data_IF_222491857165
#
_entry.id   IF_222491857165
#
_cell.length_a   1.000
_cell.length_b   1.000
_cell.length_c   1.000
_cell.angle_alpha   90.00
_cell.angle_beta   90.00
_cell.angle_gamma   90.00
#
_symmetry.space_group_name_H-M   'P 1'
#
loop_
_entity.id
_entity.type
_entity.pdbx_description
1 polymer ?
#
# COMPACT_ATOMS: atom_id res chain seq x y z
N UNK A 1 -4.56 1.77 -0.87
CA UNK A 1 -2.89 2.56 -0.88
C UNK A 1 -2.22 1.56 -0.58
N UNK A 2 -1.25 1.30 -1.94
CA UNK A 2 -0.01 0.64 -1.81
C UNK A 2 1.28 1.35 -1.41
N UNK A 3 2.37 0.52 -1.18
CA UNK A 3 3.35 1.28 -0.70
C UNK A 3 4.74 0.62 -1.51
N UNK A 4 5.78 0.99 -2.03
CA UNK A 4 6.45 0.37 -2.45
C UNK A 4 7.96 0.01 -1.34
N UNK A 5 8.54 -0.99 -1.43
CA UNK A 5 9.55 -1.71 -0.42
C UNK A 5 10.21 -2.53 -0.93
N UNK A 6 11.65 -2.09 -0.17
CA UNK A 6 12.69 -3.27 -1.10
C UNK A 6 12.92 -3.96 0.32
N UNK A 7 13.00 -5.43 0.02
CA UNK A 7 13.16 -6.49 0.92
C UNK A 7 14.83 -6.34 0.42
N UNK A 8 15.56 -7.25 2.34
CA UNK A 8 16.85 -7.28 2.73
C UNK A 8 18.29 -7.67 1.66
N UNK A 9 17.36 -8.47 0.38
CA UNK A 9 17.70 -9.22 -0.36
C UNK A 9 17.78 -8.40 -2.17
N UNK A 10 17.84 -7.12 -1.82
CA UNK A 10 17.52 -6.31 -3.10
C UNK A 10 16.22 -6.20 -4.14
N UNK A 11 15.35 -7.21 -3.43
CA UNK A 11 13.94 -7.58 -4.07
C UNK A 11 12.73 -6.06 -3.62
N UNK A 12 12.12 -6.04 -5.00
CA UNK A 12 11.13 -5.00 -4.52
C UNK A 12 9.84 -5.37 -4.39
N UNK A 13 9.12 -5.32 -3.21
CA UNK A 13 8.21 -5.23 -3.00
C UNK A 13 6.42 -3.99 -3.18
N UNK A 14 5.54 -4.23 -3.52
CA UNK A 14 4.43 -3.41 -3.58
C UNK A 14 3.15 -4.01 -2.82
N UNK A 15 3.06 -3.26 -1.43
CA UNK A 15 2.71 -3.32 -0.43
C UNK A 15 1.44 -2.96 -0.13
N UNK A 16 0.14 -3.52 0.33
CA UNK A 16 -1.14 -2.74 0.39
C UNK A 16 -1.98 -3.56 1.75
N UNK A 17 -1.88 -2.38 2.54
CA UNK A 17 -2.24 -2.19 3.91
C UNK A 17 -3.54 -2.58 3.51
N UNK A 18 -4.55 -3.27 4.45
CA UNK A 18 -5.61 -3.41 4.87
C UNK A 18 -6.50 -3.39 6.54
N UNK A 19 -7.37 -3.06 6.90
CA UNK A 19 -7.66 -2.96 8.13
C UNK A 19 -9.26 -3.21 8.34
N UNK A 20 -10.22 -2.17 7.72
CA UNK A 20 -11.91 -2.56 8.16
C UNK A 20 -12.56 -3.15 7.76
N UNK A 21 -13.35 -3.76 7.13
CA UNK A 21 -14.79 -4.36 6.56
C UNK A 21 -14.71 -4.15 5.31
N UNK A 22 -15.07 -2.85 5.33
CA UNK A 22 -14.73 -1.99 4.21
C UNK A 22 -13.81 -2.69 2.96
N UNK A 23 -12.22 -2.14 3.46
CA UNK A 23 -11.35 -2.80 3.18
C UNK A 23 -11.05 -4.10 2.61
N UNK A 24 -11.56 -4.89 3.82
CA UNK A 24 -11.67 -6.18 3.19
C UNK A 24 -12.55 -6.64 2.01
N UNK A 25 -14.01 -5.97 2.52
CA UNK A 25 -14.70 -6.31 1.41
C UNK A 25 -14.62 -6.18 0.25
N UNK A 26 -13.65 -4.75 -0.49
CA UNK A 26 -13.56 -4.49 -1.43
C UNK A 26 -12.00 -4.88 -1.88
N UNK A 27 -11.54 -5.55 -1.54
CA UNK A 27 -10.24 -6.25 -2.26
C UNK A 27 -10.53 -7.17 -3.46
N UNK A 28 -11.56 -7.96 -3.58
CA UNK A 28 -11.96 -8.02 -4.90
C UNK A 28 -11.89 -7.36 -6.57
N UNK A 29 -12.31 -6.47 -5.94
CA UNK A 29 -13.19 -4.88 -7.18
C UNK A 29 -11.77 -4.59 -7.16
N UNK A 30 -10.81 -4.03 -6.34
CA UNK A 30 -9.24 -3.43 -6.61
C UNK A 30 -8.87 -4.29 -7.27
N UNK A 31 -8.33 -5.56 -7.28
CA UNK A 31 -7.13 -6.33 -7.96
C UNK A 31 -8.47 -6.81 -9.07
N UNK A 32 -9.57 -6.87 -9.33
CA UNK A 32 -10.32 -6.62 -10.56
C UNK A 32 -9.78 -6.07 -11.16
N UNK A 33 -10.03 -4.57 -10.76
CA UNK A 33 -9.81 -3.13 -11.61
C UNK A 33 -7.87 -3.63 -12.36
N UNK A 34 -6.99 -4.35 -11.67
CA UNK A 34 -6.02 -4.62 -12.10
C UNK A 34 -5.86 -5.49 -14.12
N UNK A 35 -6.99 -6.21 -13.42
CA UNK A 35 -7.54 -7.33 -15.01
C UNK A 35 -7.95 -5.99 -16.22
N UNK A 36 -8.33 -4.72 -15.53
CA UNK A 36 -8.48 -3.54 -16.67
C UNK A 36 -7.47 -2.56 -16.77
N UNK A 37 -7.15 -2.50 -15.69
CA UNK A 37 -6.06 -1.38 -15.74
C UNK A 37 -4.82 -2.19 -15.18
N UNK A 38 -3.84 -2.71 -16.27
CA UNK A 38 -2.90 -3.56 -15.78
C UNK A 38 -1.70 -2.86 -15.29
N UNK A 39 -0.90 -3.44 -14.03
CA UNK A 39 -0.16 -3.18 -13.51
C UNK A 39 1.44 -2.98 -14.39
N UNK A 40 1.16 -3.66 -15.19
CA UNK A 40 2.27 -3.73 -16.64
C UNK A 40 1.66 -4.06 -17.56
N UNK A 41 2.30 -4.07 -18.66
CA UNK A 41 2.27 -4.44 -20.23
C UNK A 41 3.49 -5.52 -20.53
N UNK A 42 4.47 -5.21 -19.50
CA UNK A 42 5.91 -6.22 -20.02
C UNK A 42 6.48 -6.21 -18.31
N UNK A 43 7.39 -7.30 -18.35
CA UNK A 43 8.27 -7.05 -17.00
C UNK A 43 8.92 -6.14 -16.64
N UNK A 44 9.08 -5.72 -16.27
CA UNK A 44 9.66 -4.27 -15.16
C UNK A 44 11.28 -4.56 -15.45
N UNK A 45 11.42 -5.54 -15.64
CA UNK A 45 13.18 -5.65 -15.89
C UNK A 45 13.84 -6.10 -14.23
N UNK A 46 12.90 -6.46 -13.30
CA UNK A 46 12.97 -6.45 -12.27
C UNK A 46 12.11 -7.49 -11.42
N UNK A 47 11.94 -8.22 -10.24
CA UNK A 47 11.31 -8.75 -9.79
C UNK A 47 10.30 -8.21 -8.50
N UNK A 48 9.42 -8.01 -8.90
CA UNK A 48 8.43 -7.47 -7.58
C UNK A 48 7.41 -8.32 -6.89
N UNK A 49 7.46 -8.18 -5.97
CA UNK A 49 6.33 -8.82 -4.97
C UNK A 49 5.42 -8.18 -4.58
N UNK A 50 3.83 -8.60 -4.13
CA UNK A 50 3.03 -8.10 -3.96
C UNK A 50 2.91 -8.21 -2.43
N UNK A 51 2.57 -7.87 -1.80
CA UNK A 51 2.50 -8.27 -0.09
C UNK A 51 1.47 -7.53 0.48
N UNK A 52 0.57 -8.47 0.77
CA UNK A 52 -0.95 -8.05 1.68
C UNK A 52 -0.55 -7.85 2.99
N UNK A 53 -0.78 -6.81 4.25
CA UNK A 53 -0.52 -6.92 5.15
C UNK A 53 -1.87 -6.31 5.99
N UNK A 54 -2.66 -7.26 6.79
CA UNK A 54 -3.57 -6.67 7.22
C UNK A 54 -3.38 -5.93 8.61
N UNK A 55 -3.89 -5.53 8.94
CA UNK A 55 -3.62 -4.19 10.50
C UNK A 55 -3.63 -5.12 11.48
N UNK A 56 -4.84 -6.13 11.64
CA UNK A 56 -4.88 -6.87 12.99
C UNK A 56 -4.84 -7.99 12.45
N UNK A 57 -4.82 -9.36 13.63
CA UNK A 57 -4.93 -10.87 13.38
C UNK A 57 -5.82 -11.38 12.30
N UNK A 58 -5.02 -12.18 11.17
CA UNK A 58 -5.69 -13.21 10.49
C UNK A 58 -6.10 -14.25 11.13
N UNK A 59 -6.22 -14.69 12.44
CA UNK A 59 -6.70 -16.01 13.82
C UNK A 59 -8.09 -14.80 13.86
N UNK A 60 -8.01 -13.52 14.15
CA UNK A 60 -9.33 -12.74 14.95
C UNK A 60 -10.24 -13.04 13.46
N UNK A 61 -10.24 -12.35 12.65
CA UNK A 61 -10.47 -12.53 11.43
C UNK A 61 -10.88 -13.03 10.57
N UNK A 62 -11.33 -14.27 10.00
CA UNK A 62 -11.74 -15.19 9.16
C UNK A 62 -11.80 -14.51 7.55
N UNK A 63 -12.66 -13.36 7.63
CA UNK A 63 -13.02 -12.27 6.19
C UNK A 63 -12.17 -11.84 5.76
N UNK A 64 -11.23 -11.40 6.59
CA UNK A 64 -9.78 -10.61 6.40
C UNK A 64 -9.06 -11.70 5.72
N UNK A 65 -8.66 -12.92 6.33
CA UNK A 65 -8.01 -13.89 5.99
C UNK A 65 -8.19 -14.26 4.03
N UNK A 66 -9.80 -14.73 4.35
CA UNK A 66 -10.12 -15.29 3.14
C UNK A 66 -10.00 -14.54 2.19
N UNK A 67 -10.17 -13.07 2.27
CA UNK A 67 -10.10 -12.08 1.27
C UNK A 67 -8.42 -11.92 0.47
N UNK A 68 -7.39 -12.14 1.60
CA UNK A 68 -6.16 -12.32 0.89
C UNK A 68 -6.00 -13.46 0.39
N UNK A 69 -6.72 -14.50 0.91
CA UNK A 69 -6.30 -15.77 -0.05
C UNK A 69 -6.96 -15.85 -1.55
N UNK A 70 -7.91 -15.08 -1.38
CA UNK A 70 -8.49 -15.27 -2.66
C UNK A 70 -7.75 -14.34 -3.70
N UNK A 71 -6.95 -13.05 -2.79
CA UNK A 71 -6.27 -12.60 -4.21
C UNK A 71 -4.79 -13.58 -4.23
N UNK A 72 -4.31 -13.82 -3.93
CA UNK A 72 -3.69 -15.33 -3.82
C UNK A 72 -3.66 -16.14 -4.99
N UNK A 73 -4.53 -16.89 -4.45
CA UNK A 73 -5.33 -17.78 -5.16
C UNK A 73 -5.61 -17.24 -6.95
N UNK A 74 -6.20 -16.09 -6.34
CA UNK A 74 -6.58 -15.46 -8.14
C UNK A 74 -4.72 -15.66 -9.02
N UNK A 75 -4.00 -14.38 -8.30
CA UNK A 75 -2.46 -14.97 -8.98
C UNK A 75 -2.02 -15.77 -9.57
N UNK A 76 -2.20 -16.99 -8.88
CA UNK A 76 -1.78 -18.33 -9.05
C UNK A 76 -2.46 -18.98 -10.28
N UNK A 77 -3.95 -18.38 -10.31
CA UNK A 77 -4.55 -18.71 -11.47
C UNK A 77 -4.23 -18.53 -12.89
N UNK A 78 -3.38 -17.79 -13.00
CA UNK A 78 -3.30 -17.17 -14.13
C UNK A 78 -4.05 -15.68 -14.19
N UNK A 79 -4.56 -14.62 -13.68
CA UNK A 79 -4.85 -13.28 -14.28
C UNK A 79 -3.95 -12.81 -15.12
N UNK A 80 -4.31 -11.27 -15.95
CA UNK A 80 -3.57 -10.40 -16.55
C UNK A 80 -2.49 -9.81 -16.09
N UNK A 81 -2.32 -9.58 -14.88
CA UNK A 81 -1.65 -9.19 -13.71
C UNK A 81 -0.41 -9.83 -13.41
N UNK A 82 -0.98 -11.23 -13.00
CA UNK A 82 0.40 -12.36 -12.53
C UNK A 82 1.57 -12.17 -13.20
N UNK A 83 1.56 -11.99 -14.58
CA UNK A 83 3.20 -11.99 -15.32
C UNK A 83 3.51 -10.63 -14.90
N UNK A 84 3.20 -9.35 -13.65
CA UNK A 84 3.92 -8.15 -13.76
C UNK A 84 4.69 -8.70 -12.35
N UNK A 85 4.65 -9.83 -11.62
CA UNK A 85 4.85 -9.71 -10.14
C UNK A 85 5.20 -11.42 -9.70
N UNK A 86 6.15 -11.57 -9.03
CA UNK A 86 7.22 -12.46 -8.80
C UNK A 86 6.04 -13.17 -7.75
N UNK A 87 5.66 -12.89 -7.06
CA UNK A 87 4.86 -13.51 -5.64
C UNK A 87 3.45 -12.58 -5.30
N UNK A 88 2.75 -13.61 -4.24
CA UNK A 88 1.70 -12.61 -3.72
C UNK A 88 1.47 -12.93 -2.16
N UNK A 89 1.88 -12.24 -1.15
CA UNK A 89 2.21 -12.70 0.37
C UNK A 89 1.15 -11.94 1.13
N UNK A 90 0.98 -12.54 2.22
CA UNK A 90 0.05 -11.88 3.39
C UNK A 90 0.72 -12.35 4.40
N UNK A 91 0.75 -11.11 5.10
CA UNK A 91 1.00 -11.01 6.44
C UNK A 91 -0.20 -10.03 7.47
N UNK A 92 -0.23 -10.31 8.79
CA UNK A 92 -0.85 -9.42 9.64
C UNK A 92 0.26 -8.76 10.90
N UNK A 93 -0.24 -7.74 11.02
CA UNK A 93 0.66 -6.49 12.05
C UNK A 93 0.29 -7.11 13.21
N UNK A 94 -0.87 -7.64 13.51
CA UNK A 94 -0.98 -8.21 14.82
C UNK A 94 -1.52 -7.40 16.08
N UNK A 95 -2.31 -5.74 15.78
CA UNK A 95 -2.66 -4.44 15.78
C UNK A 95 -3.48 -4.91 16.76
N UNK A 96 -4.25 -4.79 17.90
CA UNK A 96 -4.90 -5.07 19.08
C UNK A 96 -6.23 -3.61 18.55
N UNK A 97 -7.42 -3.88 18.53
CA UNK A 97 -8.44 -2.98 18.59
C UNK A 97 -8.17 -1.41 18.90
N UNK A 98 -7.56 -1.02 20.25
CA UNK A 98 -6.93 -0.15 20.99
C UNK A 98 -5.79 0.44 20.27
N UNK A 99 -5.12 -0.55 19.38
CA UNK A 99 -3.75 0.07 18.49
C UNK A 99 -4.91 0.67 17.24
N UNK A 100 -5.10 -0.65 16.49
CA UNK A 100 -5.70 -0.09 15.19
C UNK A 100 -6.81 1.26 15.34
N UNK A 101 -6.47 2.32 15.79
CA UNK A 101 -7.33 3.15 15.84
C UNK A 101 -7.37 4.24 14.09
N UNK A 102 -8.11 4.39 13.71
CA UNK A 102 -8.31 5.59 12.72
C UNK A 102 -9.51 6.12 12.66
N UNK A 103 -9.19 7.58 13.10
CA UNK A 103 -10.31 8.65 13.44
C UNK A 103 -9.83 9.77 12.41
N UNK A 104 -10.44 9.67 11.43
CA UNK A 104 -10.13 11.21 10.18
C UNK A 104 -10.77 12.35 10.77
N UNK A 105 -12.21 12.33 11.63
CA UNK A 105 -12.62 13.69 12.05
C UNK A 105 -12.08 13.85 13.20
N UNK A 106 -11.14 13.14 14.13
CA UNK A 106 -10.37 13.81 15.58
C UNK A 106 -9.21 14.08 14.94
N UNK A 107 -8.69 14.56 13.92
CA UNK A 107 -7.04 14.77 13.79
C UNK A 107 -7.45 16.41 14.63
N UNK A 108 -8.23 17.52 14.78
CA UNK A 108 -8.03 18.34 15.24
C UNK A 108 -8.00 18.38 17.25
N UNK A 109 -7.97 17.25 17.42
CA UNK A 109 -9.03 17.06 18.91
C UNK A 109 -7.73 16.09 19.87
N UNK A 110 -7.22 14.89 18.61
CA UNK A 110 -6.58 13.94 19.23
C UNK A 110 -5.35 13.91 18.51
N UNK A 111 -4.03 13.58 19.26
CA UNK A 111 -2.95 12.79 19.13
C UNK A 111 -2.82 12.11 18.32
N UNK A 112 -3.47 10.76 18.65
CA UNK A 112 -3.39 9.70 18.51
C UNK A 112 -4.66 8.88 17.02
N UNK A 113 -5.05 10.11 16.43
CA UNK A 113 -6.13 9.73 15.31
C UNK A 113 -6.01 9.06 14.37
N UNK A 114 -4.51 8.53 14.13
CA UNK A 114 -4.08 7.99 13.01
C UNK A 114 -3.06 7.04 13.68
N UNK A 115 -3.15 6.33 14.67
CA UNK A 115 -2.21 5.43 15.25
C UNK A 115 -2.13 4.20 14.43
N UNK A 116 -3.22 3.99 13.93
CA UNK A 116 -3.79 2.23 13.32
C UNK A 116 -2.72 2.15 12.06
N UNK A 117 -3.05 3.37 11.11
CA UNK A 117 -1.95 3.49 9.93
C UNK A 117 -0.38 3.77 10.23
N UNK A 118 -0.32 4.46 11.12
CA UNK A 118 0.98 5.06 11.54
C UNK A 118 1.50 3.67 11.99
N UNK A 119 1.50 2.61 12.75
CA UNK A 119 2.04 1.53 13.40
C UNK A 119 1.48 0.45 12.10
N UNK A 120 0.75 0.28 11.86
CA UNK A 120 1.38 -0.50 10.73
C UNK A 120 2.42 -0.18 9.57
N UNK A 121 2.04 1.39 9.48
CA UNK A 121 3.48 1.36 8.30
C UNK A 121 5.16 1.44 9.32
N UNK A 122 4.81 1.59 9.99
CA UNK A 122 5.97 1.15 11.16
C UNK A 122 6.39 -0.27 11.10
N UNK A 123 5.79 -1.41 11.00
CA UNK A 123 5.46 -2.40 10.85
C UNK A 123 6.01 -2.54 9.10
N UNK A 124 5.59 -2.10 8.71
CA UNK A 124 5.88 -2.35 6.80
C UNK A 124 7.50 -1.92 7.23
N UNK A 125 7.87 -0.40 7.74
CA UNK A 125 9.41 -0.33 7.31
C UNK A 125 10.24 -1.04 8.27
N UNK A 126 10.09 -1.69 9.03
CA UNK A 126 10.71 -2.57 10.36
C UNK A 126 10.93 -4.07 9.76
N UNK A 127 9.58 -4.80 9.32
CA UNK A 127 10.00 -5.76 8.50
C UNK A 127 10.43 -5.86 6.78
N UNK A 128 10.01 -4.80 6.11
CA UNK A 128 10.58 -4.35 4.98
C UNK A 128 11.61 -2.98 4.68
N UNK A 129 12.17 -2.92 4.03
CA UNK A 129 12.89 -1.39 3.90
C UNK A 129 11.95 -0.60 3.16
N UNK A 130 10.73 -0.52 3.24
CA UNK A 130 9.97 0.71 2.64
C UNK A 130 10.40 2.33 2.08
N UNK A 131 9.90 2.62 1.42
CA UNK A 131 10.38 3.95 0.90
C UNK A 131 9.21 5.03 0.75
N UNK A 132 8.18 4.57 0.33
CA UNK A 132 6.99 4.58 -0.32
C UNK A 132 5.55 4.76 -0.85
N UNK A 133 4.31 5.40 0.22
CA UNK A 133 3.10 5.18 -0.32
C UNK A 133 2.35 5.40 -1.67
N UNK A 134 1.73 4.70 -2.22
CA UNK A 134 1.57 5.74 -3.81
C UNK A 134 -0.20 4.67 -3.79
N UNK A 135 -0.88 5.67 -4.37
CA UNK A 135 -2.06 5.20 -5.17
C UNK A 135 -1.99 4.50 -6.76
N UNK A 136 -2.51 4.18 -7.23
CA UNK A 136 -2.11 3.54 -8.87
C UNK A 136 -3.54 4.57 -9.29
N UNK A 137 -3.21 5.48 -10.79
CA UNK A 137 -4.30 5.97 -11.16
C UNK A 137 -3.98 5.62 -12.74
N UNK A 138 -2.94 4.70 -13.00
CA UNK A 138 -2.41 4.99 -14.29
C UNK A 138 -2.33 3.39 -15.10
N UNK A 139 -2.72 3.14 -16.34
CA UNK A 139 -1.52 1.90 -16.96
C UNK A 139 -0.04 2.10 -16.76
N UNK A 140 0.43 1.03 -17.08
CA UNK A 140 1.76 1.07 -16.52
C UNK A 140 2.66 1.43 -15.45
N UNK A 141 1.72 1.49 -14.02
CA UNK A 141 1.97 2.13 -13.33
C UNK A 141 3.22 1.63 -12.15
N UNK A 142 3.24 0.42 -12.73
CA UNK A 142 4.35 -0.43 -12.00
C UNK A 142 5.87 -0.29 -12.45
N UNK A 143 6.30 0.61 -13.99
CA UNK A 143 7.14 0.76 -14.27
C UNK A 143 7.58 2.10 -13.78
N UNK A 144 6.85 2.77 -13.51
CA UNK A 144 7.06 4.21 -12.93
C UNK A 144 7.48 4.23 -11.38
N UNK A 145 6.77 3.03 -10.60
CA UNK A 145 7.70 2.43 -9.18
C UNK A 145 8.94 2.34 -8.92
N UNK A 146 9.17 1.26 -9.98
CA UNK A 146 10.89 0.70 -10.24
C UNK A 146 11.71 1.42 -10.43
N UNK A 147 11.16 2.51 -11.86
CA UNK A 147 12.15 3.72 -12.17
C UNK A 147 12.46 4.38 -10.53
N UNK A 148 11.36 4.72 -9.90
CA UNK A 148 11.37 5.88 -8.46
C UNK A 148 12.36 5.24 -7.65
N UNK A 149 11.78 3.81 -7.56
CA UNK A 149 12.66 2.53 -6.77
C UNK A 149 14.40 3.33 -6.75
N UNK A 150 14.49 3.04 -7.83
CA UNK A 150 16.36 3.01 -8.41
C UNK A 150 16.71 4.19 -8.01
N UNK A 151 15.91 5.43 -8.22
CA UNK A 151 16.44 7.09 -7.93
C UNK A 151 16.65 7.90 -6.83
N UNK A 152 16.18 6.73 -5.94
CA UNK A 152 16.10 7.57 -4.34
C UNK A 152 17.65 7.50 -3.54
N UNK A 153 18.06 8.88 -3.40
CA UNK A 153 18.90 9.59 -2.51
C UNK A 153 18.11 9.42 -0.93
N UNK A 154 17.14 9.51 -0.94
CA UNK A 154 16.55 10.02 0.02
C UNK A 154 15.27 9.48 0.80
N UNK A 155 14.97 9.18 1.65
CA UNK A 155 13.90 7.85 2.52
C UNK A 155 12.53 8.21 2.46
N UNK A 156 12.06 8.94 2.55
CA UNK A 156 10.52 9.13 2.42
C UNK A 156 9.69 10.20 1.44
N UNK A 157 9.41 10.14 0.87
CA UNK A 157 8.37 10.40 -0.18
C UNK A 157 6.50 9.83 -0.36
N UNK A 158 5.92 10.33 0.65
CA UNK A 158 4.41 9.99 1.12
C UNK A 158 3.79 10.51 -0.29
N UNK A 159 3.20 9.74 -0.85
CA UNK A 159 2.00 10.12 -2.08
C UNK A 159 1.83 11.20 -1.26
N UNK A 160 1.40 12.38 -2.48
CA UNK A 160 -0.04 13.26 -2.33
C UNK A 160 -1.10 12.22 -1.82
N UNK A 161 -1.25 12.28 -0.85
CA UNK A 161 -2.47 11.79 -0.16
C UNK A 161 -2.72 13.20 -0.72
N UNK A 162 -3.96 13.34 -1.68
CA UNK A 162 -5.05 14.45 -1.89
C UNK A 162 -6.46 14.34 -0.86
N UNK A 163 -5.96 14.35 0.53
CA UNK A 163 -7.25 14.38 1.58
C UNK A 163 -7.44 15.76 0.57
N UNK A 164 -9.15 16.04 0.59
CA UNK A 164 -9.49 17.56 -0.18
C UNK A 164 -9.43 18.53 0.85
N UNK A 165 -8.36 18.83 2.14
CA UNK A 165 -8.26 19.34 3.04
C UNK A 165 -6.90 20.11 3.12
N UNK A 166 -6.12 19.79 2.51
CA UNK A 166 -4.85 20.57 2.81
C UNK A 166 -5.17 22.13 1.35
N UNK A 167 -6.01 22.53 1.32
CA UNK A 167 -6.31 23.74 0.40
C UNK A 167 -5.78 24.94 0.89
N UNK A 168 -6.04 24.82 2.25
CA UNK A 168 -5.70 26.27 2.75
C UNK A 168 -4.20 26.60 3.35
N UNK A 169 -3.56 25.26 3.14
CA UNK A 169 -2.18 25.11 3.67
C UNK A 169 -1.11 25.07 2.18
N UNK A 170 -1.89 25.14 0.74
CA UNK A 170 -1.17 25.28 -0.27
C UNK A 170 -1.14 26.54 -0.05
N UNK A 171 -1.96 27.54 -0.25
CA UNK A 171 -1.91 28.96 -0.53
C UNK A 171 -1.35 29.73 0.84
N UNK A 172 -0.80 28.91 1.49
CA UNK A 172 0.43 29.55 2.93
C UNK A 172 2.10 29.21 2.50
N UNK A 173 2.24 28.24 1.81
CA UNK A 173 3.77 27.82 0.92
C UNK A 173 4.28 29.35 0.19
N UNK A 174 5.11 29.55 0.44
CA UNK A 174 5.53 30.49 -0.57
C UNK A 174 5.96 29.95 -1.75
N UNK A 175 5.95 31.13 -2.60
CA UNK A 175 6.02 30.61 -4.39
C UNK A 175 6.75 30.26 -4.44
N UNK A 176 8.59 30.10 -3.85
CA UNK A 176 9.57 29.39 -4.33
C UNK A 176 9.51 28.18 -3.78
N UNK A 177 8.12 27.32 -3.49
CA UNK A 177 8.17 25.97 -2.91
C UNK A 177 7.26 25.12 -3.59
N UNK A 178 6.05 25.89 -4.74
CA UNK A 178 5.20 25.11 -5.43
C UNK A 178 5.54 24.91 -6.83
N UNK A 179 5.68 23.46 -6.73
CA UNK A 179 5.96 22.80 -7.76
C UNK A 179 4.43 22.27 -8.68
#
# INVERSE_FOLDING_TARGET
LFAVAEGKLGKLGIVRAFANANEVNDMPEMFGLWNTVPPCESPVGVTVDVILVYSQSFEDNPAAQQAAQNVITSFESGTAWSSCFGSVRAFDAKLTAQEDVYDARGYAARNDWANGPNTVFLFVMRSFRATRQTVPVRDNWLHQFVAEAYDATVAIRGSRYRGDTWDPYLSSLPADVSL
#
